data_IF_439844056306
#
_entry.id   IF_439844056306
#
_cell.length_a   1.000
_cell.length_b   1.000
_cell.length_c   1.000
_cell.angle_alpha   90.00
_cell.angle_beta   90.00
_cell.angle_gamma   90.00
#
_symmetry.space_group_name_H-M   'P 1'
#
loop_
_entity.id
_entity.type
_entity.pdbx_description
1 polymer ?
#
# COMPACT_ATOMS: atom_id res chain seq x y z
N UNK A 1 27.10 -29.55 -53.67
CA UNK A 1 25.66 -28.98 -53.34
C UNK A 1 25.99 -29.25 -51.87
N UNK A 2 26.04 -28.17 -51.40
CA UNK A 2 26.40 -27.69 -49.76
C UNK A 2 25.24 -26.63 -48.87
N UNK A 3 24.12 -26.64 -49.71
CA UNK A 3 23.01 -25.21 -49.68
C UNK A 3 21.70 -25.64 -48.68
N UNK A 4 21.84 -26.57 -48.47
CA UNK A 4 20.58 -27.40 -47.23
C UNK A 4 20.45 -26.72 -46.04
N UNK A 5 22.47 -26.58 -45.40
CA UNK A 5 22.77 -26.43 -43.95
C UNK A 5 22.16 -25.03 -42.84
N UNK A 6 22.25 -24.58 -44.00
CA UNK A 6 22.12 -23.05 -43.56
C UNK A 6 20.71 -22.51 -42.91
N UNK A 7 19.73 -23.18 -43.03
CA UNK A 7 18.40 -23.00 -43.26
C UNK A 7 17.82 -23.30 -41.91
N UNK A 8 18.70 -24.32 -41.41
CA UNK A 8 17.63 -24.98 -39.42
C UNK A 8 18.59 -24.02 -38.92
N UNK A 9 19.77 -22.90 -38.89
CA UNK A 9 20.19 -22.18 -37.41
C UNK A 9 19.60 -20.60 -37.57
N UNK A 10 18.61 -20.42 -38.55
CA UNK A 10 17.84 -19.66 -38.52
C UNK A 10 16.47 -19.33 -38.08
N UNK A 11 15.82 -20.57 -37.80
CA UNK A 11 14.49 -20.70 -37.40
C UNK A 11 14.29 -20.72 -36.05
N UNK A 12 15.99 -21.41 -35.18
CA UNK A 12 15.79 -21.36 -33.92
C UNK A 12 15.80 -19.83 -33.28
N UNK A 13 16.06 -18.67 -33.91
CA UNK A 13 16.74 -17.79 -33.02
C UNK A 13 15.80 -16.89 -32.77
N UNK A 14 14.32 -17.41 -33.05
CA UNK A 14 13.06 -16.51 -33.03
C UNK A 14 12.23 -16.51 -31.59
N UNK A 15 12.48 -17.86 -30.73
CA UNK A 15 11.52 -17.74 -30.24
C UNK A 15 11.95 -17.44 -28.86
N UNK A 16 12.81 -16.30 -28.47
CA UNK A 16 13.74 -15.51 -26.94
C UNK A 16 13.23 -14.51 -26.84
N UNK A 17 11.68 -13.94 -27.25
CA UNK A 17 11.06 -12.38 -27.03
C UNK A 17 9.99 -12.92 -27.09
N UNK A 18 9.38 -13.42 -26.04
CA UNK A 18 8.35 -13.28 -24.81
C UNK A 18 8.56 -12.49 -24.02
N UNK A 19 8.51 -11.16 -24.36
CA UNK A 19 8.43 -9.98 -23.28
C UNK A 19 6.81 -10.23 -22.74
N UNK A 20 6.98 -10.40 -21.86
CA UNK A 20 5.30 -10.35 -20.97
C UNK A 20 5.51 -8.99 -20.21
N UNK A 21 4.83 -8.02 -20.65
CA UNK A 21 5.15 -7.24 -19.88
C UNK A 21 4.68 -7.08 -18.71
N UNK A 22 5.44 -6.92 -17.68
CA UNK A 22 5.21 -7.71 -16.42
C UNK A 22 4.28 -6.26 -15.61
N UNK A 23 3.25 -6.23 -15.83
CA UNK A 23 2.30 -5.39 -15.07
C UNK A 23 2.19 -5.57 -13.46
N UNK A 24 2.42 -4.45 -12.99
CA UNK A 24 3.29 -4.49 -11.63
C UNK A 24 2.14 -4.23 -11.04
N UNK A 25 1.45 -4.86 -10.02
CA UNK A 25 0.20 -5.23 -9.18
C UNK A 25 0.40 -5.02 -7.83
N UNK A 26 1.21 -3.93 -7.88
CA UNK A 26 1.71 -3.23 -6.23
C UNK A 26 -0.04 -2.94 -5.74
N UNK A 27 0.33 -3.31 -4.34
CA UNK A 27 -0.92 -3.16 -4.07
C UNK A 27 -0.51 -2.77 -2.55
N UNK A 28 -1.04 -1.55 -1.89
CA UNK A 28 -1.30 -1.31 -0.62
C UNK A 28 -2.59 -1.80 0.21
N UNK A 29 -2.40 -2.16 0.99
CA UNK A 29 -3.68 -2.48 2.08
C UNK A 29 -3.33 -2.21 3.70
N UNK A 30 -4.14 -1.48 4.45
CA UNK A 30 -4.07 -0.89 5.93
C UNK A 30 -5.20 -1.57 6.78
N UNK A 31 -5.01 -1.87 7.52
CA UNK A 31 -5.88 -2.50 8.36
C UNK A 31 -6.14 -2.29 10.31
N UNK A 32 -6.76 -2.10 10.74
CA UNK A 32 -6.49 -1.51 12.11
C UNK A 32 -7.75 -0.67 12.90
N UNK A 33 -7.42 -0.33 14.36
CA UNK A 33 -8.31 -0.12 14.82
C UNK A 33 -8.35 1.53 15.52
N UNK A 34 -9.12 2.89 15.63
CA UNK A 34 -8.72 3.75 15.50
C UNK A 34 -9.56 3.97 17.04
N UNK A 35 -8.94 4.75 18.34
CA UNK A 35 -9.81 4.77 19.43
C UNK A 35 -9.06 6.43 19.90
N UNK A 36 -9.49 6.91 20.66
CA UNK A 36 -9.41 8.33 21.48
C UNK A 36 -8.52 7.74 22.75
N UNK A 37 -8.43 8.97 23.56
CA UNK A 37 -7.45 8.32 24.84
C UNK A 37 -8.00 7.56 25.58
N UNK A 38 -9.47 7.01 25.73
CA UNK A 38 -10.42 7.11 26.74
C UNK A 38 -10.31 5.46 26.07
N UNK A 39 -9.75 5.27 24.79
CA UNK A 39 -9.81 3.30 24.10
C UNK A 39 -11.10 3.17 23.51
N UNK A 40 -12.08 4.47 23.73
CA UNK A 40 -13.37 4.05 22.88
C UNK A 40 -13.42 4.24 21.20
N UNK A 41 -13.85 3.57 20.55
CA UNK A 41 -14.01 3.83 18.87
C UNK A 41 -14.10 4.98 18.69
N UNK A 42 -13.36 5.13 17.51
CA UNK A 42 -13.76 6.47 16.32
C UNK A 42 -14.40 6.33 14.94
N UNK A 43 -15.13 6.68 14.96
CA UNK A 43 -15.49 6.86 13.37
C UNK A 43 -14.55 7.95 12.69
N UNK A 44 -14.43 8.00 12.11
CA UNK A 44 -13.46 8.88 11.00
C UNK A 44 -13.43 8.83 9.70
N UNK A 45 -12.97 10.09 8.65
CA UNK A 45 -12.78 9.40 7.16
C UNK A 45 -11.17 9.38 7.59
N UNK A 46 -11.16 8.44 6.33
CA UNK A 46 -9.58 7.79 6.15
C UNK A 46 -9.65 7.94 4.54
N UNK A 47 -8.23 8.30 4.18
CA UNK A 47 -7.67 7.78 2.96
C UNK A 47 -6.17 7.12 2.89
N UNK A 48 -5.91 6.44 1.65
CA UNK A 48 -4.69 6.72 0.99
C UNK A 48 -4.49 7.34 0.54
N UNK A 49 -3.01 7.72 0.43
CA UNK A 49 -2.65 8.88 -0.52
C UNK A 49 -0.93 8.60 -1.23
N UNK A 50 -0.79 8.61 -2.19
CA UNK A 50 0.57 9.16 -2.98
C UNK A 50 0.83 10.14 -3.56
N UNK A 51 1.57 10.13 -4.71
CA UNK A 51 1.39 11.06 -5.61
C UNK A 51 -0.20 11.29 -5.69
N UNK A 52 -1.22 10.49 -5.61
CA UNK A 52 -2.58 10.46 -5.98
C UNK A 52 -3.00 9.26 -4.75
N UNK A 53 -5.09 10.25 -5.16
CA UNK A 53 -5.71 9.45 -3.94
C UNK A 53 -6.10 8.07 -4.54
N UNK A 54 -5.48 6.91 -3.07
CA UNK A 54 -5.50 5.39 -3.86
C UNK A 54 -6.99 4.73 -3.31
N UNK A 55 -7.43 5.13 -2.31
CA UNK A 55 -8.70 4.63 -1.45
C UNK A 55 -8.75 5.95 -0.30
N UNK A 56 -10.65 5.64 0.05
CA UNK A 56 -11.27 6.20 1.01
C UNK A 56 -12.00 5.49 1.85
N UNK A 57 -12.30 5.97 2.67
CA UNK A 57 -13.52 5.35 3.81
C UNK A 57 -13.50 5.86 5.16
N UNK A 58 -14.35 5.37 5.60
CA UNK A 58 -14.55 5.48 7.48
C UNK A 58 -14.79 4.87 7.57
N UNK A 59 -13.97 4.74 9.59
CA UNK A 59 -14.08 3.61 10.02
C UNK A 59 -14.74 3.55 11.13
N UNK A 60 -15.27 2.29 11.16
CA UNK A 60 -16.58 2.17 11.68
C UNK A 60 -16.83 2.20 13.47
N UNK A 61 -17.72 2.21 13.89
CA UNK A 61 -18.28 3.14 14.92
C UNK A 61 -17.73 2.14 16.39
N UNK A 62 -16.79 0.92 16.41
CA UNK A 62 -16.23 0.48 16.98
C UNK A 62 -14.44 0.91 16.63
N UNK A 63 -14.29 1.55 15.75
CA UNK A 63 -13.09 2.26 15.30
C UNK A 63 -12.49 1.18 14.12
N UNK A 64 -12.79 -0.23 13.79
CA UNK A 64 -12.49 -0.67 13.28
C UNK A 64 -12.34 -0.12 11.37
N UNK A 65 -11.03 -0.29 10.93
CA UNK A 65 -10.86 -0.14 9.46
C UNK A 65 -10.55 -1.15 8.59
N UNK A 66 -10.43 -0.75 7.69
CA UNK A 66 -9.67 -1.57 6.70
C UNK A 66 -9.63 -1.03 4.99
N UNK A 67 -8.75 -0.69 4.54
CA UNK A 67 -8.67 0.46 3.17
C UNK A 67 -7.43 -0.26 2.50
N UNK A 68 -7.99 -0.54 1.12
CA UNK A 68 -6.91 -1.04 0.11
C UNK A 68 -6.93 -0.30 -1.32
N UNK A 69 -5.76 -0.40 -1.83
CA UNK A 69 -6.31 -0.18 -3.49
C UNK A 69 -4.82 -0.11 -4.09
N UNK A 70 -4.59 -0.03 -5.53
CA UNK A 70 -3.63 0.04 -6.65
C UNK A 70 -2.62 1.14 -6.22
N UNK A 71 -1.44 0.70 -5.95
CA UNK A 71 -0.23 1.78 -5.40
C UNK A 71 0.73 1.26 -5.45
N UNK A 72 1.83 1.69 -5.81
CA UNK A 72 3.23 1.38 -5.26
C UNK A 72 3.29 1.69 -4.17
N UNK A 73 4.37 0.84 -3.59
CA UNK A 73 4.86 0.60 -1.85
C UNK A 73 5.31 1.80 -1.11
N UNK A 74 5.68 2.59 -2.49
CA UNK A 74 6.96 3.39 -1.90
C UNK A 74 5.72 4.87 -1.78
N UNK A 75 6.66 5.97 -0.29
CA UNK A 75 5.78 6.68 -0.08
C UNK A 75 3.96 7.15 0.40
N UNK A 76 3.36 5.84 0.03
CA UNK A 76 2.14 6.00 0.53
C UNK A 76 1.96 6.59 1.97
N UNK A 77 0.64 7.43 2.40
CA UNK A 77 0.55 7.96 3.59
C UNK A 77 -0.95 7.09 3.67
N UNK A 78 -1.41 6.89 5.40
CA UNK A 78 -2.63 6.59 5.41
C UNK A 78 -2.96 8.18 6.19
N UNK A 79 -4.09 9.11 6.20
CA UNK A 79 -4.64 9.94 6.69
C UNK A 79 -5.39 9.57 7.49
N UNK A 80 -6.05 10.03 8.56
CA UNK A 80 -6.69 9.81 9.71
C UNK A 80 -7.82 10.66 10.21
N UNK A 81 -7.72 11.60 9.20
CA UNK A 81 -9.23 12.57 9.61
C UNK A 81 -9.10 13.07 10.58
N UNK A 82 -8.20 12.62 12.11
CA UNK A 82 -8.02 13.47 13.75
C UNK A 82 -6.58 13.48 13.55
N UNK A 83 -6.24 14.07 14.73
CA UNK A 83 -4.78 14.99 14.76
C UNK A 83 -4.54 13.35 15.79
N UNK A 84 -3.34 12.50 15.45
CA UNK A 84 -2.78 11.42 15.68
C UNK A 84 -2.29 11.67 16.67
N UNK A 85 -1.58 10.82 18.13
CA UNK A 85 -1.26 10.98 19.25
C UNK A 85 -0.14 9.86 19.37
N UNK A 86 -0.72 9.42 18.64
CA UNK A 86 0.50 7.68 19.09
C UNK A 86 -0.38 6.22 18.18
N UNK A 87 0.45 5.17 18.17
CA UNK A 87 -0.03 4.43 16.83
C UNK A 87 0.82 3.09 17.58
N UNK A 88 0.37 1.96 17.21
CA UNK A 88 1.41 0.45 17.28
C UNK A 88 1.04 -0.19 15.90
N UNK A 89 1.88 -0.69 15.52
CA UNK A 89 2.17 -1.62 14.26
C UNK A 89 3.08 -2.61 14.29
N UNK A 90 2.62 -3.68 13.16
CA UNK A 90 3.23 -4.76 12.45
C UNK A 90 4.31 -4.52 11.92
N UNK A 91 4.33 -3.60 11.31
CA UNK A 91 5.68 -2.97 10.21
C UNK A 91 6.44 -1.76 11.06
N UNK A 92 7.59 -2.25 10.29
CA UNK A 92 8.57 -1.09 10.71
C UNK A 92 8.89 -0.28 9.88
N UNK A 93 9.21 1.08 10.15
CA UNK A 93 9.16 2.48 9.43
C UNK A 93 7.97 3.11 9.18
N UNK A 94 6.73 2.89 10.00
CA UNK A 94 5.89 3.51 10.04
C UNK A 94 6.38 4.97 10.94
N UNK A 95 5.35 6.08 10.26
CA UNK A 95 6.13 7.73 11.18
C UNK A 95 4.85 8.43 11.05
N UNK A 96 4.40 9.11 11.99
CA UNK A 96 3.38 10.17 12.06
C UNK A 96 4.30 11.39 10.81
N UNK A 97 3.53 12.01 10.82
CA UNK A 97 4.13 13.17 9.36
C UNK A 97 3.81 14.18 10.21
N UNK A 98 4.52 15.31 9.78
CA UNK A 98 4.57 16.62 10.47
C UNK A 98 3.27 17.43 11.23
N UNK A 99 1.91 16.73 9.95
CA UNK A 99 0.98 17.55 10.28
C UNK A 99 -0.07 17.41 11.36
N UNK A 100 0.42 15.69 11.27
CA UNK A 100 -0.09 14.78 12.62
C UNK A 100 -1.56 14.16 12.16
N UNK A 101 -2.01 14.20 11.05
CA UNK A 101 -3.36 14.17 10.27
C UNK A 101 -2.87 12.62 9.94
N UNK A 102 -1.20 12.58 9.17
CA UNK A 102 -1.08 11.33 8.40
C UNK A 102 -0.02 10.65 9.09
N UNK A 103 0.09 9.16 8.71
CA UNK A 103 0.72 8.09 8.77
C UNK A 103 1.36 7.91 7.77
N UNK A 104 2.79 7.79 7.51
CA UNK A 104 3.62 7.47 6.43
C UNK A 104 3.82 6.10 6.49
N UNK A 105 3.24 5.18 5.69
CA UNK A 105 3.73 3.84 5.44
C UNK A 105 5.41 3.37 5.20
N UNK A 106 5.09 2.16 5.36
CA UNK A 106 6.43 1.58 5.22
C UNK A 106 6.57 1.15 3.72
N UNK A 107 7.99 1.70 3.60
CA UNK A 107 8.22 1.71 1.84
C UNK A 107 8.42 0.04 1.25
N UNK A 108 8.01 -0.99 0.53
CA UNK A 108 8.12 -2.38 0.36
C UNK A 108 7.43 -2.90 1.09
N UNK A 109 6.41 -2.54 1.76
CA UNK A 109 5.72 -3.58 2.49
C UNK A 109 4.05 -2.94 1.65
N UNK A 110 3.60 -3.93 1.22
CA UNK A 110 1.55 -3.78 1.00
C UNK A 110 0.74 -4.69 1.59
N UNK A 111 1.00 -4.44 3.18
CA UNK A 111 0.14 -4.87 4.29
C UNK A 111 1.21 -3.98 5.43
N UNK A 112 0.04 -3.63 5.50
CA UNK A 112 0.13 -2.70 7.10
C UNK A 112 -1.28 -3.16 8.21
N UNK A 113 -0.34 -3.58 9.69
CA UNK A 113 -1.70 -3.68 10.63
C UNK A 113 -1.58 -2.80 11.47
N UNK A 114 -2.47 -1.84 12.08
CA UNK A 114 -1.90 -1.00 13.25
C UNK A 114 -2.95 -1.61 14.18
N UNK A 115 -2.38 -2.30 15.25
CA UNK A 115 -2.83 -2.54 16.88
C UNK A 115 -3.85 -1.84 17.18
N UNK A 116 -3.41 -0.56 17.00
CA UNK A 116 -4.28 0.68 17.39
C UNK A 116 -3.50 2.34 17.06
N UNK A 117 -4.58 2.86 16.84
CA UNK A 117 -3.84 4.89 16.23
C UNK A 117 -5.00 5.44 17.30
N UNK A 118 -4.43 5.94 18.33
CA UNK A 118 -4.55 6.93 19.31
C UNK A 118 -5.02 8.24 18.71
N UNK A 119 -6.04 8.98 19.13
CA UNK A 119 -6.22 9.90 17.99
C UNK A 119 -7.06 10.99 19.28
N UNK A 120 -6.63 12.55 19.10
CA UNK A 120 -7.66 13.35 20.15
C UNK A 120 -8.87 13.30 20.09
#
# INVERSE_FOLDING_TARGET
MKTKQFFYCLSFSLCLVSCSDYIDNARIYTEGKITNQNGEGVSTPLQITNSFLVSEGISKSDGSFGLGGPATVDSANLYVGRKILSFSTNATGCRINYDSLSIKLSSGQGYTKFDNITVE
#
